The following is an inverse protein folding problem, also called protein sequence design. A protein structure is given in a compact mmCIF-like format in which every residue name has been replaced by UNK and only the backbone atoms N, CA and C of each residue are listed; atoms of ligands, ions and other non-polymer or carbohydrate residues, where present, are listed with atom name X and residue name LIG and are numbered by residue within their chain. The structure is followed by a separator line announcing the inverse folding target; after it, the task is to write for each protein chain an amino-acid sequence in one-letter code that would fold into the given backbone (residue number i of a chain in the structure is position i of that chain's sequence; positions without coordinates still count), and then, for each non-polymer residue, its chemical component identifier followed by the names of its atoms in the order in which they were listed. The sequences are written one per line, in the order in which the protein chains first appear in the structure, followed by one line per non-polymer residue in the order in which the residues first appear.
data_IF_430219364503
#
_entry.id   IF_430219364503
#
_cell.length_a   1.000
_cell.length_b   1.000
_cell.length_c   1.000
_cell.angle_alpha   90.00
_cell.angle_beta   90.00
_cell.angle_gamma   90.00
#
_symmetry.space_group_name_H-M   'P 1'
#
loop_
_entity.id
_entity.type
_entity.pdbx_description
1 polymer ?
#
# COMPACT_ATOMS: atom_id res chain seq x y z
N UNK A 1 -10.16 5.51 8.72
CA UNK A 1 -9.16 6.21 7.36
C UNK A 1 -8.71 5.21 6.87
N UNK A 2 -8.59 5.33 5.42
CA UNK A 2 -8.15 4.63 4.76
C UNK A 2 -6.06 4.86 4.85
N UNK A 3 -5.92 6.51 4.66
CA UNK A 3 -5.05 7.13 5.00
C UNK A 3 -4.61 8.12 5.72
N UNK A 4 -3.57 8.24 6.17
CA UNK A 4 -3.40 10.19 6.85
C UNK A 4 -3.42 11.30 6.14
N UNK A 5 -2.89 12.30 6.40
CA UNK A 5 -2.62 13.32 5.66
C UNK A 5 -1.15 13.39 5.36
N UNK A 6 -0.12 13.47 4.06
CA UNK A 6 1.06 13.26 3.70
C UNK A 6 1.82 14.56 4.86
N UNK A 7 1.30 15.45 5.53
CA UNK A 7 1.38 16.43 6.51
C UNK A 7 2.00 15.94 7.96
N UNK A 8 0.73 14.82 7.76
CA UNK A 8 0.71 14.18 9.47
C UNK A 8 1.68 12.91 9.39
N UNK A 9 2.26 12.46 8.33
CA UNK A 9 3.28 11.19 8.29
C UNK A 9 4.46 11.65 9.13
N UNK A 10 5.24 10.29 9.60
CA UNK A 10 6.47 10.32 9.54
C UNK A 10 7.58 10.90 9.37
N UNK A 11 8.60 12.09 9.33
CA UNK A 11 9.61 12.28 8.86
C UNK A 11 10.91 11.34 8.69
N UNK A 12 10.71 10.36 9.67
CA UNK A 12 11.62 8.37 9.40
C UNK A 12 10.80 7.92 8.11
N UNK A 13 11.48 7.74 7.33
CA UNK A 13 11.27 6.49 6.45
C UNK A 13 10.95 5.38 6.45
N UNK A 14 10.07 4.79 6.11
CA UNK A 14 9.43 3.16 6.53
C UNK A 14 10.24 2.35 5.37
N UNK A 15 11.12 1.53 5.68
CA UNK A 15 11.64 0.68 4.42
C UNK A 15 11.28 -0.48 4.63
N UNK A 16 10.23 -0.91 3.74
CA UNK A 16 9.84 -2.55 3.56
C UNK A 16 10.83 -3.07 2.31
N UNK A 17 10.76 -4.20 2.40
CA UNK A 17 11.36 -5.44 1.01
C UNK A 17 9.88 -6.27 0.82
N UNK A 18 9.35 -6.19 -0.30
CA UNK A 18 8.31 -6.86 -1.22
C UNK A 18 8.80 -8.17 -1.62
N UNK A 19 8.72 -9.49 -1.26
CA UNK A 19 9.08 -10.62 -1.93
C UNK A 19 8.41 -11.05 -3.25
N UNK A 20 8.68 -11.17 -4.36
CA UNK A 20 7.62 -11.83 -5.44
C UNK A 20 8.05 -13.39 -5.52
N UNK A 21 6.90 -13.82 -6.49
CA UNK A 21 7.08 -15.40 -7.04
C UNK A 21 6.08 -15.45 -7.69
N UNK A 22 7.14 -15.60 -9.31
CA UNK A 22 5.70 -15.82 -10.35
C UNK A 22 4.83 -14.25 -11.02
N UNK A 23 5.11 -13.13 -10.25
CA UNK A 23 4.56 -12.48 -10.45
C UNK A 23 3.47 -11.30 -9.30
N UNK A 24 3.20 -12.52 -8.31
CA UNK A 24 2.89 -12.70 -7.10
C UNK A 24 3.43 -12.17 -6.16
N UNK A 25 2.54 -11.13 -5.07
CA UNK A 25 3.69 -10.48 -3.73
C UNK A 25 3.05 -12.23 -2.67
N UNK A 26 4.29 -12.51 -2.28
CA UNK A 26 4.40 -13.73 -1.12
C UNK A 26 4.72 -13.20 0.17
N UNK A 27 5.24 -12.11 0.42
CA UNK A 27 6.21 -11.69 1.24
C UNK A 27 6.24 -10.26 1.63
N UNK A 28 6.49 -9.72 3.22
CA UNK A 28 7.14 -8.38 3.45
C UNK A 28 7.87 -8.87 4.18
N UNK A 29 8.97 -7.87 4.30
CA UNK A 29 10.30 -8.02 4.84
C UNK A 29 10.79 -9.58 5.67
N UNK A 30 11.04 -10.43 4.53
CA UNK A 30 11.29 -11.89 4.86
C UNK A 30 10.04 -12.85 5.42
N UNK A 31 8.64 -12.34 5.60
CA UNK A 31 8.19 -12.80 5.94
C UNK A 31 6.88 -13.10 5.34
N UNK A 32 6.15 -14.46 5.17
CA UNK A 32 5.05 -14.99 4.46
C UNK A 32 3.64 -14.71 5.23
N UNK A 33 3.01 -14.45 4.03
CA UNK A 33 1.39 -14.13 4.72
C UNK A 33 0.33 -14.43 3.48
N UNK A 34 -1.04 -15.11 3.89
CA UNK A 34 -1.59 -15.09 3.03
C UNK A 34 -2.15 -13.65 2.32
N UNK A 35 -2.62 -14.07 0.85
CA UNK A 35 -2.80 -12.53 0.04
C UNK A 35 -3.72 -11.27 0.80
N UNK A 36 -4.66 -11.99 1.64
CA UNK A 36 -5.48 -10.62 2.55
C UNK A 36 -4.67 -10.32 3.34
N UNK A 37 -3.57 -11.09 4.11
CA UNK A 37 -3.32 -10.44 5.15
C UNK A 37 -2.02 -9.65 4.50
N UNK A 38 -1.47 -9.72 3.25
CA UNK A 38 -0.18 -9.32 2.52
C UNK A 38 -1.09 -7.61 2.42
N UNK A 39 -2.52 -7.60 1.92
CA UNK A 39 -2.72 -6.79 1.18
C UNK A 39 -2.91 -6.04 2.48
N UNK A 40 -3.54 -6.19 3.33
CA UNK A 40 -3.98 -5.54 4.69
C UNK A 40 -2.54 -4.81 5.41
N UNK A 41 -1.86 -5.68 5.31
CA UNK A 41 -0.44 -4.69 6.10
C UNK A 41 0.43 -3.99 5.10
N UNK A 42 0.08 -3.90 3.47
CA UNK A 42 0.78 -2.60 2.96
C UNK A 42 -0.52 -1.43 3.27
N UNK A 43 -1.36 -2.03 3.06
CA UNK A 43 -2.41 -0.77 3.16
C UNK A 43 -2.11 -0.24 4.76
N UNK A 44 -1.70 -0.69 5.63
CA UNK A 44 -1.53 -0.24 7.14
C UNK A 44 0.10 0.46 6.59
N UNK A 45 1.12 -0.09 5.75
CA UNK A 45 1.90 0.99 5.98
C UNK A 45 1.68 2.15 4.94
N UNK A 46 1.07 1.60 3.65
CA UNK A 46 0.42 3.36 2.67
C UNK A 46 -0.25 3.91 3.64
N UNK A 47 -1.08 3.86 4.36
CA UNK A 47 -1.82 4.32 5.66
C UNK A 47 -1.18 5.43 6.83
N UNK A 48 -0.02 4.82 7.01
CA UNK A 48 0.66 5.40 7.84
C UNK A 48 2.06 6.63 7.51
N UNK A 49 1.90 6.29 5.90
CA UNK A 49 2.90 7.10 5.27
C UNK A 49 2.59 7.78 4.30
N UNK A 50 0.80 8.04 4.75
CA UNK A 50 0.37 9.08 3.69
C UNK A 50 -0.06 8.51 1.85
N UNK A 51 0.54 7.26 2.00
CA UNK A 51 1.05 6.81 0.21
C UNK A 51 -0.59 6.64 -0.06
N UNK A 52 -0.78 6.61 -1.44
CA UNK A 52 -1.73 5.80 -2.19
C UNK A 52 -3.08 6.92 -2.22
N UNK A 53 -3.22 7.99 -2.33
CA UNK A 53 -3.68 9.09 -2.52
C UNK A 53 -3.89 9.36 -3.77
N UNK A 54 -5.22 9.34 -4.59
CA UNK A 54 -4.78 9.92 -5.95
C UNK A 54 -6.48 11.12 -5.87
N UNK A 55 -6.20 11.65 -6.73
CA UNK A 55 -7.05 12.92 -7.14
C UNK A 55 -6.96 12.67 -8.45
N UNK A 56 -8.12 12.01 -9.14
CA UNK A 56 -8.37 11.85 -10.64
C UNK A 56 -9.51 12.03 -11.34
N UNK A 57 -9.79 12.67 -12.25
CA UNK A 57 -11.24 12.72 -13.33
C UNK A 57 -10.61 12.01 -14.62
N UNK A 58 -11.72 10.80 -14.53
CA UNK A 58 -11.62 9.93 -15.50
C UNK A 58 -13.18 10.01 -16.14
N UNK A 59 -13.04 9.65 -17.54
CA UNK A 59 -14.27 9.64 -18.09
C UNK A 59 -15.17 8.30 -17.76
N UNK A 60 -16.28 8.42 -17.88
CA UNK A 60 -16.89 7.16 -17.87
C UNK A 60 -17.96 7.33 -19.16
N UNK A 61 -17.00 6.07 -20.36
CA UNK A 61 -18.19 5.86 -20.90
C UNK A 61 -19.32 4.99 -20.68
N UNK A 62 -20.57 5.98 -20.99
CA UNK A 62 -21.80 5.25 -21.16
C UNK A 62 -21.98 4.41 -22.61
N UNK A 63 -22.41 3.38 -21.72
CA UNK A 63 -22.76 2.49 -23.29
C UNK A 63 -23.67 3.20 -22.97
#
# INVERSE_FOLDING_TARGET
MRTISPEAASDQATRITIGFKEGDVISINGKSFSPVKLLSKLNGYGRDNGIGRLDLVEIVLSA
#
